data_IF_179867223787
#
_entry.id   IF_179867223787
#
_cell.length_a   1.000
_cell.length_b   1.000
_cell.length_c   1.000
_cell.angle_alpha   90.00
_cell.angle_beta   90.00
_cell.angle_gamma   90.00
#
_symmetry.space_group_name_H-M   'P 1'
#
loop_
_entity.id
_entity.type
_entity.pdbx_description
1 polymer ?
#
# COMPACT_ATOMS: atom_id res chain seq x y z
N UNK A 1 4.29 -14.18 -6.91
CA UNK A 1 3.01 -12.77 -7.47
C UNK A 1 3.32 -11.94 -6.08
N UNK A 2 3.08 -12.31 -4.86
CA UNK A 2 2.31 -11.38 -3.60
C UNK A 2 3.00 -10.12 -3.85
N UNK A 3 4.46 -10.06 -4.05
CA UNK A 3 5.47 -9.01 -3.71
C UNK A 3 4.77 -7.93 -5.24
N UNK A 4 4.09 -8.24 -6.22
CA UNK A 4 3.57 -7.60 -7.12
C UNK A 4 2.78 -6.76 -7.15
N UNK A 5 1.65 -7.91 -6.18
CA UNK A 5 0.45 -6.75 -5.32
C UNK A 5 1.08 -5.53 -4.29
N UNK A 6 1.89 -6.05 -4.25
CA UNK A 6 2.50 -5.20 -3.07
C UNK A 6 2.52 -3.55 -3.53
N UNK A 7 3.84 -3.56 -4.49
CA UNK A 7 4.50 -2.48 -5.43
C UNK A 7 2.42 -1.97 -6.01
N UNK A 8 1.37 -2.56 -6.01
CA UNK A 8 0.66 -1.96 -6.95
C UNK A 8 0.09 -1.02 -5.41
N UNK A 9 0.01 -2.04 -4.11
CA UNK A 9 -0.45 -1.28 -3.27
C UNK A 9 0.64 -0.10 -2.70
N UNK A 10 1.37 -0.22 -2.95
CA UNK A 10 2.12 0.99 -2.89
C UNK A 10 1.95 2.38 -3.76
N UNK A 11 1.78 1.59 -5.31
CA UNK A 11 1.53 2.58 -6.41
C UNK A 11 0.03 3.80 -5.87
N UNK A 12 -0.94 2.57 -5.35
CA UNK A 12 -2.08 3.48 -4.92
C UNK A 12 -2.26 4.23 -4.05
N UNK A 13 -1.18 3.81 -2.79
CA UNK A 13 -0.98 5.21 -2.11
C UNK A 13 -0.17 6.20 -2.50
N UNK A 14 0.62 5.94 -3.79
CA UNK A 14 1.60 7.07 -4.18
C UNK A 14 0.56 8.24 -5.21
N UNK A 15 -0.14 7.21 -5.48
CA UNK A 15 -1.57 8.36 -6.58
C UNK A 15 -2.46 8.57 -5.66
N UNK A 16 -3.23 8.26 -4.69
CA UNK A 16 -3.76 9.15 -3.79
C UNK A 16 -3.09 10.53 -3.13
N UNK A 17 -1.65 10.08 -2.61
CA UNK A 17 -1.10 11.49 -2.44
C UNK A 17 -1.06 12.29 -3.11
N UNK A 18 -0.62 12.01 -4.69
CA UNK A 18 -0.57 13.27 -5.45
C UNK A 18 -1.78 13.71 -6.10
N UNK A 19 -3.06 13.12 -5.97
CA UNK A 19 -4.60 13.77 -6.08
C UNK A 19 -4.58 14.45 -4.77
N UNK A 20 -4.25 13.82 -3.90
CA UNK A 20 -4.51 14.92 -2.09
C UNK A 20 -3.92 15.82 -2.25
N UNK A 21 -2.62 16.10 -3.01
CA UNK A 21 -1.91 17.22 -3.08
C UNK A 21 -2.26 18.48 -4.02
N UNK A 22 -2.91 17.82 -5.12
CA UNK A 22 -3.33 18.70 -6.31
C UNK A 22 -4.49 19.72 -6.03
N UNK A 23 -5.54 18.78 -4.70
CA UNK A 23 -6.46 19.71 -4.31
C UNK A 23 -6.65 19.70 -3.50
N UNK A 24 -6.51 20.33 -2.19
CA UNK A 24 -6.79 20.34 -1.26
C UNK A 24 -8.05 20.53 -0.74
N UNK A 25 -8.63 21.91 -1.27
CA UNK A 25 -10.12 22.37 -0.92
C UNK A 25 -10.79 21.65 -1.71
N UNK A 26 -10.70 20.68 -2.25
CA UNK A 26 -11.91 20.21 -2.95
C UNK A 26 -12.42 18.61 -2.32
N UNK A 27 -13.84 18.29 -2.93
CA UNK A 27 -14.40 17.00 -2.03
C UNK A 27 -13.61 15.58 -3.24
N UNK A 28 -12.64 16.19 -3.46
CA UNK A 28 -11.53 15.09 -4.05
C UNK A 28 -10.78 14.64 -2.92
N UNK A 29 -10.31 15.99 -1.98
CA UNK A 29 -9.64 15.21 -0.58
C UNK A 29 -10.00 13.94 0.11
N UNK A 30 -11.41 13.37 -0.22
CA UNK A 30 -12.61 12.23 0.51
C UNK A 30 -11.99 11.39 -0.16
N UNK A 31 -11.71 11.57 -1.53
CA UNK A 31 -11.46 10.52 -2.72
C UNK A 31 -10.54 10.13 -2.65
N UNK A 32 -9.14 10.67 -2.12
CA UNK A 32 -7.72 10.54 -2.22
C UNK A 32 -7.67 9.61 -0.66
N UNK A 33 -8.07 10.07 0.49
CA UNK A 33 -8.23 9.34 1.70
C UNK A 33 -8.87 7.97 1.76
N UNK A 34 -9.92 7.89 1.15
CA UNK A 34 -10.42 6.60 0.91
C UNK A 34 -9.17 5.74 -0.41
N UNK A 35 -9.02 5.96 -1.18
CA UNK A 35 -8.17 5.22 -1.81
C UNK A 35 -6.57 4.88 -1.29
N UNK A 36 -6.54 6.10 -0.89
CA UNK A 36 -5.19 5.65 -0.10
C UNK A 36 -5.68 4.83 1.62
N UNK A 37 -6.46 4.89 1.98
CA UNK A 37 -6.74 3.91 3.05
C UNK A 37 -6.81 2.61 2.76
N UNK A 38 -8.00 2.26 1.83
CA UNK A 38 -8.39 1.16 1.22
C UNK A 38 -6.65 0.38 0.85
N UNK A 39 -5.93 1.04 -0.02
CA UNK A 39 -4.52 0.55 -0.61
C UNK A 39 -3.68 0.24 0.70
N UNK A 40 -3.65 0.50 1.72
CA UNK A 40 -2.97 0.74 2.69
C UNK A 40 -3.49 -0.64 3.60
N UNK A 41 -4.88 -0.73 3.43
CA UNK A 41 -5.22 -1.98 4.39
C UNK A 41 -4.82 -3.27 3.48
N UNK A 42 -5.46 -2.90 2.11
CA UNK A 42 -4.92 -4.40 1.07
C UNK A 42 -3.52 -4.67 0.84
N UNK A 43 -2.83 -3.77 1.18
CA UNK A 43 -0.91 -3.81 0.99
C UNK A 43 -0.90 -4.09 2.52
N UNK A 44 -1.65 -3.71 3.94
CA UNK A 44 -0.55 -4.82 4.87
C UNK A 44 -1.44 -6.31 5.19
N UNK A 45 -2.39 -6.87 4.06
CA UNK A 45 -2.92 -7.88 4.30
C UNK A 45 -2.21 -8.64 3.49
N UNK A 46 -1.76 -8.29 2.59
CA UNK A 46 -0.63 -9.06 1.50
C UNK A 46 0.71 -9.27 2.62
N UNK A 47 1.36 -8.32 3.00
CA UNK A 47 2.06 -8.05 3.51
C UNK A 47 1.86 -9.39 4.99
N UNK A 48 0.80 -9.58 5.51
CA UNK A 48 1.09 -10.22 6.43
C UNK A 48 0.27 -11.74 6.07
N UNK A 49 0.38 -11.95 4.51
CA UNK A 49 -0.55 -13.29 4.17
C UNK A 49 1.29 -13.82 3.91
N UNK A 50 2.14 -12.95 2.81
CA UNK A 50 3.60 -13.44 2.45
C UNK A 50 4.44 -13.95 3.90
N UNK A 51 4.59 -12.79 5.14
CA UNK A 51 5.24 -12.87 6.10
C UNK A 51 4.42 -14.91 6.90
N UNK A 52 3.63 -14.75 6.74
CA UNK A 52 2.86 -16.04 7.21
C UNK A 52 3.85 -17.31 6.54
N UNK A 53 3.94 -17.05 4.78
CA UNK A 53 4.35 -18.02 4.03
C UNK A 53 5.72 -18.34 4.30
N UNK A 54 6.49 -17.21 4.84
CA UNK A 54 7.76 -17.25 5.18
C UNK A 54 8.09 -17.74 6.47
N UNK A 55 7.00 -17.97 7.41
CA UNK A 55 7.24 -18.02 8.52
C UNK A 55 6.73 -19.62 8.64
N UNK A 56 5.87 -20.00 8.13
CA UNK A 56 5.69 -21.42 7.72
C UNK A 56 5.59 -21.94 5.89
N UNK A 57 6.38 -22.54 5.56
CA UNK A 57 6.17 -22.70 4.28
C UNK A 57 5.71 -24.26 3.93
N UNK A 58 4.89 -24.18 3.57
CA UNK A 58 4.43 -24.77 2.73
C UNK A 58 4.34 -25.19 1.64
N UNK A 59 4.68 -26.63 0.98
CA UNK A 59 5.16 -26.98 0.04
C UNK A 59 4.11 -27.12 -1.36
N UNK A 60 2.97 -27.07 -0.47
CA UNK A 60 2.06 -26.93 -1.72
C UNK A 60 1.27 -25.46 -2.31
N UNK A 61 1.62 -24.55 -1.49
CA UNK A 61 1.42 -22.91 -1.85
C UNK A 61 2.85 -22.66 -3.36
N UNK A 62 2.33 -23.46 -4.44
CA UNK A 62 2.99 -22.34 -5.31
C UNK A 62 2.53 -20.92 -5.91
N UNK A 63 3.70 -20.29 -5.59
CA UNK A 63 3.64 -18.90 -5.90
C UNK A 63 3.08 -18.81 -7.67
N UNK A 64 1.94 -18.51 -7.72
CA UNK A 64 1.67 -18.40 -9.27
C UNK A 64 2.87 -17.30 -10.20
N UNK A 65 3.46 -17.92 -11.20
CA UNK A 65 4.08 -17.05 -12.28
C UNK A 65 3.71 -15.82 -12.73
N UNK A 66 2.16 -15.46 -12.91
CA UNK A 66 1.74 -14.41 -13.47
C UNK A 66 0.92 -14.06 -12.32
N UNK A 67 0.47 -12.50 -12.16
CA UNK A 67 -0.31 -11.40 -12.01
C UNK A 67 -1.92 -12.21 -12.43
N UNK A 68 -2.90 -12.59 -11.59
CA UNK A 68 -4.08 -12.38 -12.31
C UNK A 68 -4.80 -10.82 -11.89
N UNK A 69 -4.50 -9.99 -13.21
CA UNK A 69 -5.70 -8.90 -13.39
C UNK A 69 -6.56 -9.35 -13.96
N UNK A 70 -7.75 -8.60 -13.97
CA UNK A 70 -8.88 -8.40 -14.54
C UNK A 70 -8.96 -8.20 -15.80
N UNK A 71 -9.67 -8.21 -16.94
CA UNK A 71 -9.61 -7.75 -18.50
C UNK A 71 -9.39 -6.97 -18.67
N UNK A 72 -10.11 -5.52 -18.09
CA UNK A 72 -10.30 -4.11 -18.08
C UNK A 72 -9.17 -3.38 -17.82
N UNK A 73 -7.98 -3.75 -16.84
CA UNK A 73 -7.15 -3.23 -16.42
C UNK A 73 -5.68 -4.21 -16.50
N UNK A 74 -5.09 -3.89 -17.85
CA UNK A 74 -4.29 -4.75 -18.25
C UNK A 74 -3.05 -4.23 -17.78
N UNK A 75 -2.65 -4.11 -16.79
CA UNK A 75 -0.86 -3.27 -15.96
C UNK A 75 0.18 -4.17 -16.67
N UNK A 76 -0.15 -5.18 -16.49
CA UNK A 76 0.84 -6.13 -17.37
C UNK A 76 1.33 -5.48 -18.57
N UNK A 77 0.61 -5.18 -19.21
CA UNK A 77 1.22 -4.81 -20.55
C UNK A 77 1.36 -3.90 -20.86
N UNK A 78 1.22 -2.52 -19.74
CA UNK A 78 1.38 -1.78 -19.85
C UNK A 78 3.00 -0.99 -19.04
N UNK A 79 3.43 -2.19 -18.49
CA UNK A 79 4.58 -1.59 -17.06
C UNK A 79 5.34 -3.74 -17.52
N UNK A 80 5.81 -4.14 -18.40
CA UNK A 80 6.11 -5.29 -18.15
C UNK A 80 7.53 -5.78 -17.31
N UNK A 81 7.79 -4.18 -17.45
CA UNK A 81 9.41 -4.55 -16.25
C UNK A 81 9.20 -4.22 -14.87
N UNK A 82 8.19 -4.33 -14.49
CA UNK A 82 7.90 -4.40 -13.04
C UNK A 82 6.70 -5.34 -13.09
N UNK A 83 5.97 -5.87 -14.00
CA UNK A 83 4.80 -6.71 -12.98
C UNK A 83 5.11 -8.00 -13.67
N UNK A 84 6.21 -8.22 -14.65
CA UNK A 84 6.98 -9.55 -14.69
C UNK A 84 7.56 -10.36 -13.43
N UNK A 85 6.93 -11.74 -12.83
CA UNK A 85 7.69 -11.96 -11.83
C UNK A 85 8.42 -13.08 -12.25
N UNK A 86 9.97 -12.76 -12.16
CA UNK A 86 11.02 -13.16 -12.58
C UNK A 86 11.90 -14.52 -11.72
N UNK A 87 11.01 -14.73 -9.81
CA UNK A 87 11.57 -15.17 -9.08
C UNK A 87 10.60 -15.90 -7.89
N UNK A 88 11.09 -16.95 -7.50
CA UNK A 88 10.83 -17.83 -6.37
C UNK A 88 9.91 -16.74 -4.90
N UNK A 89 8.67 -16.89 -5.07
CA UNK A 89 8.36 -16.20 -3.50
C UNK A 89 8.92 -16.48 -1.98
N UNK A 90 9.50 -17.85 -2.00
CA UNK A 90 10.08 -18.42 -0.89
C UNK A 90 11.13 -17.98 -0.40
N UNK A 91 12.18 -17.54 -1.72
CA UNK A 91 13.15 -17.40 -1.01
C UNK A 91 13.81 -15.95 -0.69
N UNK A 92 14.43 -15.99 0.70
CA UNK A 92 14.60 -14.70 1.49
C UNK A 92 16.31 -13.91 0.71
N UNK A 93 15.88 -13.37 -0.20
CA UNK A 93 17.30 -12.49 -0.92
C UNK A 93 17.34 -11.36 -0.13
N UNK A 94 16.88 -10.45 0.73
CA UNK A 94 17.11 -9.87 1.63
C UNK A 94 16.41 -9.96 3.20
N UNK A 95 17.89 -9.42 3.92
CA UNK A 95 17.09 -8.97 4.98
C UNK A 95 17.96 -8.28 5.86
N UNK A 96 17.18 -6.92 6.82
CA UNK A 96 17.74 -5.54 7.31
C UNK A 96 17.30 -6.22 9.00
N UNK A 97 18.33 -6.24 9.47
CA UNK A 97 18.31 -6.45 11.42
C UNK A 97 17.36 -7.45 11.61
N UNK A 98 17.52 -8.81 10.82
CA UNK A 98 17.46 -10.02 10.80
C UNK A 98 15.41 -10.10 10.43
N UNK A 99 15.27 -9.00 10.31
CA UNK A 99 13.75 -8.91 9.45
C UNK A 99 13.34 -9.15 7.93
N UNK A 100 12.99 -9.70 7.57
CA UNK A 100 12.68 -10.08 5.90
C UNK A 100 11.90 -8.99 4.94
N UNK A 101 12.09 -8.57 3.91
CA UNK A 101 11.42 -7.51 3.31
C UNK A 101 9.68 -7.62 3.63
N UNK A 102 9.20 -8.71 3.53
CA UNK A 102 8.07 -8.67 3.86
C UNK A 102 7.28 -7.86 5.18
N UNK A 103 8.36 -8.05 6.59
CA UNK A 103 8.02 -8.15 7.50
C UNK A 103 8.35 -6.37 7.58
N UNK A 104 9.30 -5.89 6.83
CA UNK A 104 9.22 -4.50 6.90
C UNK A 104 8.33 -3.76 6.17
N UNK A 105 7.66 -4.34 4.80
CA UNK A 105 6.80 -3.83 4.42
C UNK A 105 5.20 -3.66 5.09
N UNK A 106 4.63 -4.92 5.58
CA UNK A 106 3.92 -4.72 6.62
C UNK A 106 4.12 -3.55 7.78
N UNK A 107 5.39 -3.55 8.30
CA UNK A 107 5.41 -2.12 9.42
C UNK A 107 5.30 -0.79 8.54
N UNK A 108 5.62 -0.63 7.42
CA UNK A 108 5.23 0.27 6.36
C UNK A 108 4.30 0.83 6.00
N UNK A 109 3.45 -0.17 5.59
CA UNK A 109 2.10 -0.37 5.39
C UNK A 109 1.20 -0.11 6.43
N UNK A 110 1.78 -0.58 7.77
CA UNK A 110 1.00 -0.27 9.18
C UNK A 110 0.97 0.94 9.20
N UNK A 111 2.25 1.97 9.09
CA UNK A 111 2.76 2.86 9.46
C UNK A 111 1.63 4.03 8.63
N UNK A 112 1.68 3.88 7.17
CA UNK A 112 0.64 4.57 6.43
C UNK A 112 -1.13 3.98 6.82
N UNK A 113 -1.17 3.20 6.86
CA UNK A 113 -2.43 3.15 7.79
C UNK A 113 -3.28 3.88 8.54
N UNK A 114 -1.99 4.13 9.90
CA UNK A 114 -1.77 4.80 10.96
C UNK A 114 -2.10 6.52 10.77
N UNK A 115 -1.51 6.83 10.04
CA UNK A 115 -1.17 8.15 9.35
C UNK A 115 -2.29 8.14 8.34
N UNK A 116 -2.94 7.75 7.90
CA UNK A 116 -4.28 8.08 7.04
C UNK A 116 -5.52 8.31 7.79
N UNK A 117 -5.26 7.17 9.06
CA UNK A 117 -6.37 7.22 10.14
C UNK A 117 -6.31 8.60 10.85
N UNK A 118 -5.38 8.57 11.42
CA UNK A 118 -4.93 10.09 11.83
C UNK A 118 -4.97 11.34 11.14
N UNK A 119 -5.19 11.73 9.78
CA UNK A 119 -5.57 12.54 8.87
C UNK A 119 -7.15 12.58 8.86
N UNK A 120 -7.80 11.41 8.80
CA UNK A 120 -9.10 11.16 8.59
C UNK A 120 -10.07 11.74 9.69
N UNK A 121 -9.26 11.69 11.10
CA UNK A 121 -10.06 11.38 12.33
C UNK A 121 -9.64 13.64 12.25
N UNK A 122 -8.31 14.35 12.35
CA UNK A 122 -8.00 15.00 11.75
C UNK A 122 -9.07 16.13 10.93
N UNK A 123 -9.33 15.61 9.92
CA UNK A 123 -10.44 16.34 9.30
C UNK A 123 -12.27 16.72 9.97
N UNK A 124 -12.10 15.98 10.60
CA UNK A 124 -14.07 15.73 11.57
C UNK A 124 -13.56 16.82 12.80
N UNK A 125 -12.37 17.02 13.06
CA UNK A 125 -12.07 18.30 14.21
C UNK A 125 -11.09 19.52 13.29
N UNK A 126 -12.76 19.95 12.67
CA UNK A 126 -11.89 21.76 12.11
C UNK A 126 -11.22 22.41 13.31
N UNK A 127 -9.70 23.06 12.66
CA UNK A 127 -9.28 23.62 13.78
C UNK A 127 -10.30 25.07 14.22
N UNK A 128 -10.56 25.59 15.56
CA UNK A 128 -11.00 26.13 16.51
C UNK A 128 -10.25 27.41 15.91
N UNK A 129 -11.07 28.59 14.90
CA UNK A 129 -10.56 29.62 14.49
C UNK A 129 -10.26 30.41 15.75
N UNK A 130 -8.68 30.40 15.92
CA UNK A 130 -8.13 31.39 16.70
C UNK A 130 -7.84 32.92 16.03
N UNK A 131 -9.57 33.33 16.72
CA UNK A 131 -9.29 35.20 16.32
C UNK A 131 -7.94 35.86 17.06
N UNK A 132 -7.22 35.77 16.76
CA UNK A 132 -6.27 36.15 17.84
C UNK A 132 -5.40 37.43 17.00
N UNK A 133 -6.12 37.96 15.73
CA UNK A 133 -5.24 39.42 15.36
C UNK A 133 -6.61 39.85 15.06
N UNK A 134 -7.67 40.43 16.05
CA UNK A 134 -8.69 41.81 15.52
C UNK A 134 -8.57 42.83 17.07
N UNK A 135 -7.72 43.75 16.69
CA UNK A 135 -7.52 44.84 17.47
C UNK A 135 -6.16 45.61 17.12
#
# INVERSE_FOLDING_TARGET
VMCIYERCALFGILGAALVGAIAPKTPLRWVAIVIWLYSAVQGLRLAWEHTMIQLHPNPFTTCDFAARFPQWLPLDKWLPSVFVATGDCAEKLWSLFSLGMPQWLAIIFAAYLIVGLVVLLAQFFPPKKRDLFSR
#
